data_IF_381291873979
#
_entry.id   IF_381291873979
#
_cell.length_a   1.000
_cell.length_b   1.000
_cell.length_c   1.000
_cell.angle_alpha   90.00
_cell.angle_beta   90.00
_cell.angle_gamma   90.00
#
_symmetry.space_group_name_H-M   'P 1'
#
loop_
_entity.id
_entity.type
_entity.pdbx_description
1 polymer ?
#
# COMPACT_ATOMS: atom_id res chain seq x y z
N UNK A 1 10.48 -20.51 -19.60
CA UNK A 1 9.23 -20.61 -19.42
C UNK A 1 9.32 -20.84 -17.36
N UNK A 2 9.74 -19.78 -16.47
CA UNK A 2 9.61 -19.58 -14.92
C UNK A 2 8.51 -19.48 -14.40
N UNK A 3 7.18 -19.08 -15.41
CA UNK A 3 6.29 -18.82 -14.10
C UNK A 3 5.11 -20.21 -13.90
N UNK A 4 4.84 -20.96 -14.40
CA UNK A 4 4.32 -21.93 -14.11
C UNK A 4 4.54 -23.00 -13.00
N UNK A 5 6.21 -23.17 -13.08
CA UNK A 5 6.43 -24.10 -11.84
C UNK A 5 6.60 -23.40 -10.42
N UNK A 6 6.85 -21.72 -10.81
CA UNK A 6 6.40 -20.88 -9.47
C UNK A 6 5.31 -20.73 -8.73
N UNK A 7 4.08 -20.93 -9.68
CA UNK A 7 2.77 -21.52 -9.79
C UNK A 7 2.43 -22.43 -8.60
N UNK A 8 3.06 -23.66 -9.33
CA UNK A 8 2.62 -24.93 -8.79
C UNK A 8 3.35 -25.17 -7.64
N UNK A 9 4.46 -24.74 -7.05
CA UNK A 9 5.43 -24.52 -6.04
C UNK A 9 4.26 -23.71 -4.71
N UNK A 10 4.26 -22.24 -5.24
CA UNK A 10 3.16 -21.68 -4.08
C UNK A 10 1.73 -22.41 -3.65
N UNK A 11 1.10 -22.81 -4.76
CA UNK A 11 -0.02 -23.24 -4.87
C UNK A 11 0.14 -24.66 -3.86
N UNK A 12 1.03 -25.48 -3.88
CA UNK A 12 1.03 -27.26 -3.27
C UNK A 12 1.88 -26.47 -1.79
N UNK A 13 2.85 -25.71 -1.55
CA UNK A 13 2.85 -24.82 -0.25
C UNK A 13 1.45 -24.56 0.42
N UNK A 14 0.86 -23.76 0.16
CA UNK A 14 0.03 -23.38 0.30
C UNK A 14 -1.28 -23.91 0.80
N UNK A 15 -1.45 -25.04 0.25
CA UNK A 15 -2.11 -26.32 0.29
C UNK A 15 -1.80 -27.19 0.90
N UNK A 16 -0.73 -27.41 1.12
CA UNK A 16 0.01 -28.52 1.77
C UNK A 16 0.05 -29.98 0.79
N UNK A 17 -0.25 -29.59 -0.41
CA UNK A 17 -0.05 -30.66 -1.90
C UNK A 17 1.14 -30.79 -1.71
N UNK A 18 1.24 -32.43 -3.03
CA UNK A 18 2.59 -32.18 -3.26
C UNK A 18 2.42 -31.22 -4.89
N UNK A 19 4.04 -30.66 -5.59
CA UNK A 19 3.66 -30.78 -6.55
C UNK A 19 2.73 -31.21 -7.65
N UNK A 20 3.10 -32.47 -7.90
CA UNK A 20 2.29 -33.51 -9.16
C UNK A 20 0.64 -33.46 -8.90
N UNK A 21 0.44 -33.43 -7.39
CA UNK A 21 -0.56 -33.34 -6.92
C UNK A 21 -1.57 -32.36 -7.75
N UNK A 22 -0.94 -30.80 -7.43
CA UNK A 22 -1.58 -30.10 -8.13
C UNK A 22 -1.27 -29.77 -9.38
N UNK A 23 -0.37 -30.01 -10.11
CA UNK A 23 0.37 -30.14 -11.44
C UNK A 23 -1.06 -31.38 -12.23
N UNK A 24 -1.60 -32.29 -11.64
CA UNK A 24 -2.78 -33.15 -12.00
C UNK A 24 -4.08 -32.57 -12.18
N UNK A 25 -4.21 -31.09 -11.55
CA UNK A 25 -5.22 -30.89 -11.64
C UNK A 25 -5.67 -28.92 -12.24
N UNK A 26 -4.12 -28.38 -12.18
CA UNK A 26 -3.93 -27.46 -12.66
C UNK A 26 -3.30 -26.93 -14.00
N UNK A 27 -4.15 -27.68 -14.90
CA UNK A 27 -3.67 -27.94 -16.40
C UNK A 27 -4.50 -26.40 -17.10
N UNK A 28 -4.62 -25.68 -16.61
CA UNK A 28 -5.76 -24.43 -16.73
C UNK A 28 -6.96 -24.97 -17.35
N UNK A 29 -7.30 -25.72 -16.31
CA UNK A 29 -9.07 -26.07 -16.35
C UNK A 29 -9.58 -25.59 -15.20
N UNK A 30 -10.75 -24.72 -15.86
CA UNK A 30 -12.05 -23.94 -14.13
C UNK A 30 -12.24 -24.85 -13.65
N UNK A 31 -12.35 -24.59 -12.17
CA UNK A 31 -13.31 -25.14 -11.20
C UNK A 31 -14.67 -24.23 -10.16
N UNK A 32 -15.56 -25.30 -10.24
CA UNK A 32 -16.61 -24.43 -9.59
C UNK A 32 -16.11 -24.68 -8.31
N UNK A 33 -16.79 -23.65 -7.33
CA UNK A 33 -16.36 -23.81 -5.99
C UNK A 33 -16.84 -24.88 -5.41
N UNK A 34 -17.53 -25.94 -5.17
CA UNK A 34 -18.04 -27.35 -4.95
C UNK A 34 -17.08 -28.12 -5.09
N UNK A 35 -16.77 -28.07 -6.47
CA UNK A 35 -15.80 -29.23 -7.14
C UNK A 35 -14.23 -28.59 -6.61
N UNK A 36 -13.90 -27.10 -6.58
CA UNK A 36 -12.58 -26.91 -5.68
C UNK A 36 -12.72 -27.42 -4.79
N UNK A 37 -13.53 -27.38 -3.87
CA UNK A 37 -13.51 -27.72 -2.05
C UNK A 37 -13.11 -29.62 -2.26
N UNK A 38 -14.10 -29.79 -2.79
CA UNK A 38 -13.99 -31.86 -2.91
C UNK A 38 -12.61 -31.93 -3.38
N UNK A 39 -11.78 -31.35 -4.20
CA UNK A 39 -10.21 -31.51 -4.79
C UNK A 39 -9.32 -30.72 -3.55
N UNK A 40 -9.81 -29.90 -2.42
CA UNK A 40 -8.93 -29.29 -1.47
C UNK A 40 -8.18 -27.91 -2.17
N UNK A 41 -8.53 -27.50 -3.20
CA UNK A 41 -8.31 -26.17 -3.38
C UNK A 41 -9.05 -25.06 -2.59
N UNK A 42 -10.09 -25.24 -2.14
CA UNK A 42 -11.31 -24.23 -1.02
C UNK A 42 -11.25 -24.76 0.03
N UNK A 43 -11.03 -24.34 1.05
CA UNK A 43 -11.49 -24.66 2.42
C UNK A 43 -12.84 -24.93 2.54
N UNK A 44 -13.46 -23.61 1.94
CA UNK A 44 -15.19 -23.57 2.92
C UNK A 44 -16.15 -22.85 1.61
N UNK A 45 -16.55 -22.96 1.59
CA UNK A 45 -17.79 -22.56 0.41
C UNK A 45 -18.76 -21.50 1.44
N UNK A 46 -18.77 -20.05 0.78
CA UNK A 46 -19.62 -19.18 1.13
C UNK A 46 -19.42 -17.80 0.55
N UNK A 47 -20.13 -17.09 1.36
CA UNK A 47 -20.12 -15.52 0.66
C UNK A 47 -19.14 -14.54 1.40
N UNK A 48 -19.22 -13.22 1.38
CA UNK A 48 -18.32 -12.40 2.17
C UNK A 48 -18.56 -12.43 3.25
N UNK A 49 -19.81 -12.42 3.73
CA UNK A 49 -19.80 -11.98 5.23
C UNK A 49 -19.74 -13.57 6.07
N UNK A 50 -19.24 -14.58 5.11
CA UNK A 50 -18.74 -15.63 5.73
C UNK A 50 -17.38 -15.72 6.03
N UNK A 51 -16.87 -15.32 4.80
CA UNK A 51 -15.45 -14.81 5.01
C UNK A 51 -14.75 -14.07 6.23
N UNK A 52 -15.71 -12.80 6.67
CA UNK A 52 -15.52 -12.00 7.55
C UNK A 52 -15.73 -12.77 9.00
N UNK A 53 -16.50 -13.37 8.98
CA UNK A 53 -16.80 -14.03 10.38
C UNK A 53 -15.65 -15.31 10.10
N UNK A 54 -15.15 -15.46 9.43
CA UNK A 54 -14.12 -16.28 9.60
C UNK A 54 -12.69 -15.91 9.99
N UNK A 55 -12.50 -14.93 9.01
CA UNK A 55 -11.50 -13.98 9.77
C UNK A 55 -11.09 -13.28 10.97
N UNK A 56 -12.66 -12.65 11.49
CA UNK A 56 -12.47 -12.48 12.80
C UNK A 56 -12.12 -13.60 14.25
N UNK A 57 -12.93 -14.97 13.63
CA UNK A 57 -12.58 -16.02 14.72
C UNK A 57 -11.26 -16.18 14.65
N UNK A 58 -9.93 -16.17 13.39
CA UNK A 58 -9.07 -16.18 13.31
C UNK A 58 -8.18 -15.42 13.66
N UNK A 59 -8.44 -14.05 13.70
CA UNK A 59 -8.26 -12.81 14.62
C UNK A 59 -8.57 -12.65 16.38
N UNK A 60 -9.04 -14.15 16.50
CA UNK A 60 -10.08 -14.07 18.34
C UNK A 60 -10.53 -12.39 18.40
N UNK A 61 -11.17 -11.86 17.28
CA UNK A 61 -12.05 -11.14 17.36
C UNK A 61 -13.71 -11.35 18.27
N UNK A 62 -14.28 -10.60 19.40
CA UNK A 62 -15.89 -10.77 19.18
C UNK A 62 -16.74 -10.75 17.99
N UNK A 63 -17.76 -11.78 17.82
CA UNK A 63 -18.80 -11.79 16.87
C UNK A 63 -19.46 -10.14 16.58
N UNK A 64 -19.51 -9.41 17.40
CA UNK A 64 -20.13 -8.26 17.74
C UNK A 64 -18.62 -6.99 17.33
N UNK A 65 -17.59 -7.48 16.83
CA UNK A 65 -16.57 -6.06 16.55
C UNK A 65 -17.30 -5.97 15.40
N UNK A 66 -16.78 -4.35 15.67
CA UNK A 66 -17.05 -3.64 14.12
C UNK A 66 -15.74 -3.39 13.61
N UNK A 67 -15.84 -4.04 12.15
CA UNK A 67 -14.58 -4.12 11.32
C UNK A 67 -15.04 -3.66 9.85
N UNK A 68 -14.39 -2.56 9.87
CA UNK A 68 -14.16 -1.55 8.34
C UNK A 68 -13.26 -2.98 7.21
N UNK A 69 -14.43 -2.40 6.21
CA UNK A 69 -12.91 -2.97 4.86
C UNK A 69 -12.47 -2.12 4.39
N UNK A 70 -11.02 -2.23 4.32
CA UNK A 70 -10.17 -1.68 3.41
C UNK A 70 -9.58 -1.99 2.34
N UNK A 71 -10.09 -1.10 0.72
CA UNK A 71 -9.12 -1.35 -0.30
C UNK A 71 -7.58 -1.32 -0.17
N UNK A 72 -7.16 -2.25 -1.25
CA UNK A 72 -5.63 -2.16 -0.83
C UNK A 72 -5.53 -2.07 -2.53
N UNK A 73 -4.36 -1.24 -3.01
CA UNK A 73 -3.10 -0.58 -2.41
C UNK A 73 -4.13 0.83 -1.73
N UNK A 74 -3.36 1.16 -0.55
CA UNK A 74 -4.02 2.36 -0.28
C UNK A 74 -3.96 3.11 -1.37
N UNK A 75 -4.63 4.38 -1.77
CA UNK A 75 -4.17 5.48 -2.84
C UNK A 75 -3.59 6.37 -1.57
N UNK A 76 -2.13 6.55 -1.72
CA UNK A 76 -1.24 7.30 -1.67
C UNK A 76 -1.89 8.72 -1.87
N UNK A 77 -2.37 9.56 -0.97
CA UNK A 77 -2.84 10.80 -1.41
C UNK A 77 -1.69 11.53 -1.31
N UNK A 78 -1.53 13.01 -2.66
CA UNK A 78 -0.82 14.03 -2.35
C UNK A 78 -0.38 14.32 -0.92
N UNK A 79 -1.34 14.88 0.02
CA UNK A 79 -1.09 14.82 1.17
C UNK A 79 -0.35 13.67 1.83
N UNK A 80 -0.31 12.76 1.84
CA UNK A 80 0.82 11.34 2.10
C UNK A 80 2.05 11.81 2.16
N UNK A 81 2.27 11.68 0.47
CA UNK A 81 3.19 11.98 0.34
C UNK A 81 4.30 13.57 0.99
N UNK A 82 3.32 14.90 0.87
CA UNK A 82 3.64 15.36 1.21
C UNK A 82 4.23 16.45 2.68
N UNK A 83 2.82 15.11 3.74
CA UNK A 83 2.76 15.29 5.42
C UNK A 83 3.88 14.21 6.10
N UNK A 84 4.44 13.25 4.76
CA UNK A 84 4.96 11.77 5.63
C UNK A 84 3.90 11.28 6.18
N UNK A 85 3.72 10.20 5.39
CA UNK A 85 3.14 8.86 6.15
C UNK A 85 3.47 8.30 7.57
N UNK A 86 3.09 8.93 8.88
CA UNK A 86 3.98 8.66 9.80
C UNK A 86 3.87 7.40 10.37
N UNK A 87 3.14 6.54 9.45
CA UNK A 87 3.49 5.04 9.50
C UNK A 87 4.32 4.20 8.87
N UNK A 88 5.64 4.98 8.10
CA UNK A 88 6.21 4.14 6.95
C UNK A 88 7.31 4.56 8.22
N UNK A 89 8.38 3.34 8.69
CA UNK A 89 9.77 3.38 9.26
C UNK A 89 10.88 4.59 9.05
N UNK A 90 10.60 5.66 9.58
CA UNK A 90 11.70 6.69 10.17
C UNK A 90 13.02 6.06 9.54
N UNK A 91 13.51 6.10 8.39
CA UNK A 91 14.66 6.42 7.22
C UNK A 91 14.39 6.65 6.12
N UNK A 92 14.18 7.28 5.18
CA UNK A 92 14.39 8.16 4.15
C UNK A 92 13.38 9.30 3.36
N UNK A 93 12.16 9.08 3.78
CA UNK A 93 11.20 10.18 3.34
C UNK A 93 11.66 10.97 2.87
N UNK A 94 12.46 11.83 3.70
CA UNK A 94 12.97 13.08 3.47
C UNK A 94 14.03 13.15 2.05
N UNK A 95 14.46 12.25 2.26
CA UNK A 95 15.87 11.73 0.73
C UNK A 95 14.60 11.68 -0.11
N UNK A 96 14.04 10.91 -0.46
CA UNK A 96 13.01 10.32 -1.32
C UNK A 96 12.20 11.56 -1.82
N UNK A 97 11.71 12.49 -1.14
CA UNK A 97 11.07 13.72 -1.82
C UNK A 97 12.05 14.66 -2.19
N UNK A 98 13.49 14.62 -1.80
CA UNK A 98 14.50 15.50 -2.25
C UNK A 98 14.59 15.03 -3.65
N UNK A 99 15.09 13.22 -3.66
CA UNK A 99 15.18 13.01 -5.07
C UNK A 99 14.56 13.08 -5.68
N UNK A 100 12.60 13.24 -5.61
CA UNK A 100 11.79 13.22 -6.87
C UNK A 100 11.95 14.82 -7.25
N UNK A 101 11.99 15.76 -5.85
CA UNK A 101 12.01 17.09 -6.22
C UNK A 101 12.86 17.40 -7.24
N UNK A 102 14.10 16.88 -6.84
CA UNK A 102 15.51 17.20 -7.62
C UNK A 102 15.21 16.53 -9.15
N UNK A 103 14.57 15.34 -9.20
CA UNK A 103 14.70 14.33 -10.32
C UNK A 103 13.28 14.99 -11.74
N UNK A 104 12.42 16.07 -10.99
CA UNK A 104 11.44 16.57 -11.57
C UNK A 104 11.28 18.40 -11.94
N UNK A 105 11.94 18.36 -10.70
CA UNK A 105 12.68 20.38 -10.74
C UNK A 105 13.40 20.37 -11.34
N UNK A 106 14.40 20.27 -10.82
CA UNK A 106 15.66 20.81 -11.28
C UNK A 106 16.51 20.36 -12.13
N UNK A 107 16.60 19.78 -13.08
CA UNK A 107 16.92 18.85 -15.00
C UNK A 107 16.45 20.17 -15.67
N UNK A 108 14.82 20.71 -15.64
CA UNK A 108 14.02 21.64 -16.71
C UNK A 108 14.29 23.08 -16.02
N UNK A 109 13.89 23.25 -15.77
CA UNK A 109 13.79 24.66 -14.85
C UNK A 109 15.14 25.01 -14.60
N UNK A 110 16.19 24.63 -13.93
CA UNK A 110 17.63 25.35 -13.57
C UNK A 110 18.32 25.45 -14.47
N UNK A 111 18.55 24.62 -15.61
CA UNK A 111 19.68 25.15 -16.76
C UNK A 111 18.93 26.28 -17.60
N UNK A 112 17.81 26.31 -17.54
CA UNK A 112 17.20 27.62 -19.04
C UNK A 112 16.78 29.06 -17.69
N UNK A 113 16.83 28.64 -16.79
CA UNK A 113 16.79 30.29 -16.12
C UNK A 113 17.68 30.95 -15.23
N UNK A 114 18.07 30.20 -14.55
CA UNK A 114 18.94 30.92 -13.92
C UNK A 114 20.64 29.96 -13.96
N UNK A 115 21.29 30.74 -14.68
CA UNK A 115 22.95 30.85 -14.53
C UNK A 115 23.38 31.48 -13.93
N UNK A 116 22.96 32.16 -12.82
CA UNK A 116 23.70 32.58 -11.66
C UNK A 116 23.38 32.35 -10.07
N UNK A 117 24.27 32.06 -10.05
CA UNK A 117 24.47 31.30 -7.88
C UNK A 117 23.80 32.22 -6.98
N UNK A 118 23.67 33.01 -6.86
CA UNK A 118 23.10 34.07 -5.78
C UNK A 118 21.27 33.93 -5.66
N UNK A 119 20.87 33.59 -7.30
CA UNK A 119 18.94 32.70 -7.11
C UNK A 119 18.83 31.90 -6.57
N UNK A 120 19.41 31.20 -6.82
CA UNK A 120 19.39 29.44 -6.37
C UNK A 120 19.72 28.98 -4.60
N UNK A 121 20.60 29.80 -4.64
CA UNK A 121 20.78 29.95 -2.91
C UNK A 121 19.64 30.95 -1.84
N UNK A 122 18.67 31.58 -2.55
CA UNK A 122 17.72 32.71 -2.46
C UNK A 122 16.50 32.02 -2.29
N UNK A 123 16.45 31.16 -3.29
CA UNK A 123 15.01 30.18 -3.76
C UNK A 123 15.50 29.34 -2.61
N UNK A 124 16.79 28.47 -2.31
CA UNK A 124 16.67 27.49 -1.62
C UNK A 124 16.19 27.91 0.02
N UNK A 125 16.87 29.22 0.31
CA UNK A 125 16.18 29.77 1.55
C UNK A 125 15.09 29.82 1.80
N UNK A 126 14.14 30.33 0.61
CA UNK A 126 13.01 30.48 0.41
C UNK A 126 11.97 29.89 0.78
N UNK A 127 12.28 28.49 -0.21
CA UNK A 127 11.76 27.11 -0.06
C UNK A 127 11.67 26.60 1.26
N UNK A 128 13.26 26.72 2.13
CA UNK A 128 13.11 26.13 3.56
C UNK A 128 12.15 27.21 4.62
N UNK A 129 12.40 28.43 4.03
CA UNK A 129 11.34 28.73 5.06
C UNK A 129 10.08 28.68 5.16
N UNK A 130 9.62 28.56 3.70
CA UNK A 130 8.09 28.48 3.59
C UNK A 130 7.70 27.26 3.79
N UNK A 131 9.25 25.73 3.98
CA UNK A 131 8.30 24.09 4.65
C UNK A 131 8.55 24.54 6.06
N UNK A 132 9.36 25.31 6.86
CA UNK A 132 9.06 25.16 8.46
C UNK A 132 8.25 26.45 9.05
N UNK A 133 7.71 27.70 8.27
CA UNK A 133 6.05 27.96 8.11
C UNK A 133 4.92 27.16 7.84
N UNK A 134 5.03 26.03 6.73
CA UNK A 134 4.06 25.53 6.47
C UNK A 134 3.85 24.12 7.89
N UNK A 135 4.84 23.46 8.00
CA UNK A 135 4.89 22.43 9.18
C UNK A 135 4.27 22.95 10.30
N UNK A 136 4.58 24.61 10.70
CA UNK A 136 4.16 25.20 12.01
C UNK A 136 2.93 25.94 11.81
N UNK A 137 2.27 25.66 10.99
CA UNK A 137 0.89 26.44 10.66
C UNK A 137 -0.16 24.96 10.79
N UNK A 138 0.58 23.94 10.48
CA UNK A 138 -0.25 22.66 9.63
C UNK A 138 -0.37 21.57 10.52
N UNK A 139 0.99 21.59 12.06
CA UNK A 139 0.89 21.14 13.11
C UNK A 139 -0.28 21.19 14.19
N UNK A 140 -1.48 22.15 14.45
CA UNK A 140 -2.86 21.54 14.65
C UNK A 140 -4.02 20.88 13.78
N UNK A 141 -3.51 20.67 12.65
CA UNK A 141 -4.04 20.12 11.99
C UNK A 141 -4.06 18.33 11.83
N UNK A 142 -2.98 18.23 12.38
CA UNK A 142 -2.26 16.93 12.21
C UNK A 142 -2.76 16.31 13.63
N UNK A 143 -3.78 17.38 14.72
CA UNK A 143 -3.90 16.51 15.99
C UNK A 143 -5.74 16.86 16.07
N UNK A 144 -6.07 16.66 14.27
CA UNK A 144 -7.79 16.75 15.02
C UNK A 144 -7.87 15.17 14.54
N UNK A 145 -8.96 14.91 15.33
CA UNK A 145 -9.30 13.38 15.13
C UNK A 145 -9.90 12.59 13.68
N UNK A 146 -9.80 11.71 13.80
CA UNK A 146 -9.75 11.28 11.93
C UNK A 146 -11.09 10.91 11.54
N UNK A 147 -12.09 11.24 12.68
CA UNK A 147 -13.37 11.26 12.34
C UNK A 147 -14.23 12.52 12.36
N UNK A 148 -14.36 12.67 10.82
CA UNK A 148 -15.65 13.45 10.75
C UNK A 148 -16.39 13.11 10.30
N UNK A 149 -17.70 12.84 11.25
CA UNK A 149 -19.13 11.96 11.13
C UNK A 149 -19.98 13.07 10.46
N UNK A 150 -20.23 12.87 9.10
CA UNK A 150 -21.12 13.62 8.28
C UNK A 150 -22.67 12.90 8.68
N UNK A 151 -23.21 13.80 9.35
CA UNK A 151 -24.80 14.03 9.74
C UNK A 151 -25.62 14.29 8.05
#
# INVERSE_FOLDING_TARGET
MKGISVFLARVAEGRKMTVSDVDSIAQGRVWIGESAQKIGLVDELGGFNRAVEVAKDLAKLDASASVVLVEYPQRISFFDVLFGADDAEEDNVQAQLWHYLQANAKAQLFSEIFGQSDIADELQRLLHKLSNALSAALKPLAQLPREIIIK
#
